data_IF_617467955888
#
_entry.id   IF_617467955888
#
_cell.length_a   1.000
_cell.length_b   1.000
_cell.length_c   1.000
_cell.angle_alpha   90.00
_cell.angle_beta   90.00
_cell.angle_gamma   90.00
#
_symmetry.space_group_name_H-M   'P 1'
#
loop_
_entity.id
_entity.type
_entity.pdbx_description
1 polymer ?
#
# COMPACT_ATOMS: atom_id res chain seq x y z
N UNK A 1 -13.06 24.41 2.48
CA UNK A 1 -12.24 24.34 4.29
C UNK A 1 -10.60 24.10 3.66
N UNK A 2 -10.00 24.69 4.76
CA UNK A 2 -8.77 24.14 4.12
C UNK A 2 -8.01 22.45 5.11
N UNK A 3 -7.17 22.41 4.41
CA UNK A 3 -6.42 20.66 4.76
C UNK A 3 -6.28 20.89 6.61
N UNK A 4 -5.51 21.83 6.99
CA UNK A 4 -5.52 21.59 7.84
C UNK A 4 -6.41 22.06 9.44
N UNK A 5 -7.39 22.47 8.80
CA UNK A 5 -8.67 23.08 8.84
C UNK A 5 -9.44 21.58 9.00
N UNK A 6 -9.62 21.18 8.09
CA UNK A 6 -10.76 19.72 7.92
C UNK A 6 -10.00 18.99 8.56
N UNK A 7 -8.77 18.70 8.69
CA UNK A 7 -7.63 17.67 9.93
C UNK A 7 -7.95 17.65 11.31
N UNK A 8 -8.04 18.90 11.39
CA UNK A 8 -7.91 19.42 12.96
C UNK A 8 -9.45 19.36 13.26
N UNK A 9 -10.57 19.46 12.53
CA UNK A 9 -11.88 19.26 12.99
C UNK A 9 -12.38 17.27 13.17
N UNK A 10 -12.03 16.96 11.96
CA UNK A 10 -11.54 15.15 12.55
C UNK A 10 -10.98 14.60 13.79
N UNK A 11 -9.58 15.46 13.97
CA UNK A 11 -9.00 15.16 15.32
C UNK A 11 -9.57 15.52 16.81
N UNK A 12 -10.23 16.78 16.33
CA UNK A 12 -10.88 16.91 17.11
C UNK A 12 -12.19 15.83 17.91
N UNK A 13 -12.86 15.48 16.77
CA UNK A 13 -13.49 14.84 17.22
C UNK A 13 -13.60 13.27 17.17
N UNK A 14 -12.71 12.80 16.86
CA UNK A 14 -12.14 11.65 17.20
C UNK A 14 -11.45 11.72 18.98
N UNK A 15 -10.98 12.71 19.16
CA UNK A 15 -10.28 12.59 20.70
C UNK A 15 -11.44 12.72 21.57
N UNK A 16 -12.94 13.57 21.19
CA UNK A 16 -13.69 13.68 22.13
C UNK A 16 -14.53 12.29 22.24
N UNK A 17 -14.83 11.59 20.93
CA UNK A 17 -15.78 10.67 20.87
C UNK A 17 -15.42 9.09 20.66
N UNK A 18 -13.95 8.90 20.02
CA UNK A 18 -13.08 7.86 20.37
C UNK A 18 -12.05 7.79 20.32
N UNK A 19 -11.37 8.22 21.91
CA UNK A 19 -10.86 8.27 22.44
C UNK A 19 -9.30 7.21 22.30
N UNK A 20 -9.90 6.02 21.50
CA UNK A 20 -8.52 4.53 21.69
C UNK A 20 -8.65 5.28 19.89
N UNK A 21 -9.07 5.33 19.13
CA UNK A 21 -8.59 5.62 17.52
C UNK A 21 -7.86 6.99 17.84
N UNK A 22 -8.12 8.44 18.87
CA UNK A 22 -7.47 9.54 18.89
C UNK A 22 -6.30 9.23 19.50
N UNK A 23 -5.83 8.26 20.23
CA UNK A 23 -4.53 7.74 20.65
C UNK A 23 -3.37 6.86 20.19
N UNK A 24 -3.90 6.83 18.38
CA UNK A 24 -2.82 6.30 17.88
C UNK A 24 -2.02 7.00 17.41
N UNK A 25 -0.90 6.54 17.59
CA UNK A 25 0.48 7.49 17.19
C UNK A 25 0.52 7.69 15.70
N UNK A 26 -0.40 7.12 14.52
CA UNK A 26 -0.13 6.73 13.52
C UNK A 26 -1.58 7.85 13.05
N UNK A 27 -2.15 8.53 13.68
CA UNK A 27 -3.76 8.68 13.42
C UNK A 27 -3.97 10.05 12.47
N UNK A 28 -2.58 11.17 12.41
CA UNK A 28 -2.58 12.08 11.49
C UNK A 28 -2.26 11.58 10.08
N UNK A 29 -1.65 10.33 9.99
CA UNK A 29 -1.38 9.81 8.75
C UNK A 29 -2.35 9.09 8.20
N UNK A 30 -3.00 8.49 9.33
CA UNK A 30 -4.37 7.38 8.90
C UNK A 30 -5.98 8.57 8.16
N UNK A 31 -5.54 9.71 9.13
CA UNK A 31 -6.71 11.00 8.28
C UNK A 31 -6.22 11.41 7.17
N UNK A 32 -4.63 11.40 6.68
CA UNK A 32 -4.27 12.03 5.88
C UNK A 32 -4.62 11.30 3.97
N UNK A 33 -4.17 9.75 4.49
CA UNK A 33 -4.96 9.22 3.91
C UNK A 33 -5.87 8.74 3.46
N UNK A 34 -6.55 8.60 4.48
CA UNK A 34 -8.30 8.69 4.20
C UNK A 34 -8.29 10.29 3.48
N UNK A 35 -8.33 11.60 3.54
CA UNK A 35 -8.84 12.26 2.67
C UNK A 35 -8.53 12.08 1.20
N UNK A 36 -7.03 11.62 1.34
CA UNK A 36 -6.44 11.37 -0.34
C UNK A 36 -7.33 10.43 -0.70
N UNK A 37 -7.72 9.23 -0.04
CA UNK A 37 -9.17 8.24 -0.59
C UNK A 37 -10.00 8.55 0.21
N UNK A 38 -10.89 8.92 0.09
CA UNK A 38 -12.01 9.16 0.96
C UNK A 38 -13.36 8.12 0.95
N UNK A 39 -12.98 7.64 -0.47
CA UNK A 39 -13.69 5.76 -0.80
C UNK A 39 -13.17 4.66 0.17
N UNK A 40 -12.13 4.89 0.93
CA UNK A 40 -11.49 3.70 1.68
C UNK A 40 -11.66 4.25 3.31
N UNK A 41 -12.42 2.79 4.11
CA UNK A 41 -12.52 3.26 5.39
C UNK A 41 -11.34 3.38 5.80
N UNK A 42 -10.47 4.24 6.77
CA UNK A 42 -9.45 4.19 7.37
C UNK A 42 -9.24 3.05 8.89
N UNK A 43 -7.75 2.48 8.61
CA UNK A 43 -7.56 1.74 9.65
C UNK A 43 -7.84 1.94 11.09
N UNK A 44 -8.75 1.14 11.73
CA UNK A 44 -9.27 1.28 13.06
C UNK A 44 -10.27 1.95 13.45
N UNK A 45 -10.60 2.71 12.25
CA UNK A 45 -12.03 3.28 11.87
C UNK A 45 -13.31 2.44 12.26
N UNK A 46 -14.20 2.15 13.78
CA UNK A 46 -14.98 1.68 13.58
C UNK A 46 -15.93 1.92 12.77
N UNK A 47 -16.96 1.45 12.32
CA UNK A 47 -18.31 1.96 11.13
C UNK A 47 -19.29 3.20 11.81
N UNK A 48 -19.32 3.34 13.24
CA UNK A 48 -19.81 4.41 14.13
C UNK A 48 -18.84 5.73 14.09
N UNK A 49 -17.40 5.46 13.79
CA UNK A 49 -16.16 6.17 13.60
C UNK A 49 -16.41 7.01 12.41
N UNK A 50 -16.27 6.00 11.31
CA UNK A 50 -16.23 6.50 10.02
C UNK A 50 -17.58 7.31 9.50
N UNK A 51 -18.60 6.65 9.77
CA UNK A 51 -19.83 7.74 9.37
C UNK A 51 -19.81 8.99 9.87
N UNK A 52 -19.85 8.81 11.28
CA UNK A 52 -19.80 10.18 11.71
C UNK A 52 -18.47 11.19 11.76
N UNK A 53 -17.45 10.67 10.38
CA UNK A 53 -16.44 11.68 10.64
C UNK A 53 -16.98 11.92 9.02
N UNK A 54 -17.83 11.34 8.35
CA UNK A 54 -17.98 11.65 6.85
C UNK A 54 -19.31 12.43 7.15
N UNK A 55 -20.33 12.75 7.93
CA UNK A 55 -20.89 13.54 8.37
C UNK A 55 -20.55 14.91 8.77
N UNK A 56 -19.83 14.64 9.45
CA UNK A 56 -18.61 15.80 9.34
C UNK A 56 -18.53 16.57 8.35
N UNK A 57 -18.71 16.23 6.71
CA UNK A 57 -18.37 16.83 5.43
C UNK A 57 -19.33 16.99 4.87
N UNK A 58 -20.78 16.79 5.15
CA UNK A 58 -21.46 16.66 4.70
C UNK A 58 -22.16 15.95 3.17
N UNK A 59 -20.79 14.72 3.37
CA UNK A 59 -21.33 13.74 2.33
C UNK A 59 -21.68 12.86 2.88
N UNK A 60 -23.11 13.13 2.14
CA UNK A 60 -23.89 11.90 1.67
C UNK A 60 -23.49 10.22 1.81
N UNK A 61 -24.23 9.62 1.97
CA UNK A 61 -23.63 7.68 1.80
C UNK A 61 -24.30 7.78 0.28
N UNK A 62 -24.23 8.56 -0.61
CA UNK A 62 -24.08 7.97 -2.14
C UNK A 62 -23.29 7.03 -2.70
N UNK A 63 -23.33 5.89 -2.70
CA UNK A 63 -22.63 4.90 -3.39
C UNK A 63 -21.50 5.47 -4.11
N UNK A 64 -20.85 4.76 -2.45
CA UNK A 64 -19.22 4.94 -3.64
C UNK A 64 -19.20 3.13 -4.23
N UNK A 65 -19.60 3.36 -4.98
CA UNK A 65 -19.22 2.01 -6.44
C UNK A 65 -17.82 1.23 -6.06
N UNK A 66 -17.57 -0.04 -5.85
CA UNK A 66 -16.67 -0.53 -5.76
C UNK A 66 -15.45 -0.63 -7.63
N UNK A 67 -14.82 0.87 -7.92
CA UNK A 67 -14.09 1.05 -9.23
C UNK A 67 -12.98 1.34 -8.76
N UNK A 68 -12.61 1.45 -8.00
CA UNK A 68 -11.16 1.82 -7.40
C UNK A 68 -10.00 0.80 -7.45
N UNK A 69 -10.04 -0.47 -8.44
CA UNK A 69 -9.04 -1.49 -8.51
C UNK A 69 -8.59 -0.55 -9.85
N UNK A 70 -7.33 0.17 -9.81
CA UNK A 70 -6.83 0.54 -10.43
C UNK A 70 -5.88 -0.81 -11.35
N UNK A 71 -6.98 -1.55 -12.18
CA UNK A 71 -6.07 -2.40 -13.03
C UNK A 71 -6.01 -2.27 -14.22
N UNK A 72 -5.29 -1.54 -14.71
CA UNK A 72 -5.14 -2.10 -16.42
C UNK A 72 -4.60 -3.13 -16.70
N UNK A 73 -5.80 -3.55 -17.81
CA UNK A 73 -5.28 -4.62 -18.41
C UNK A 73 -4.58 -4.70 -19.12
N UNK A 74 -3.30 -4.23 -19.05
CA UNK A 74 -1.74 -3.96 -19.85
C UNK A 74 -1.54 -5.16 -20.11
N UNK A 75 -1.16 -5.32 -21.49
CA UNK A 75 -0.64 -6.63 -22.42
C UNK A 75 0.75 -6.41 -21.83
N UNK A 76 1.65 -7.42 -21.18
CA UNK A 76 3.09 -7.74 -19.88
C UNK A 76 3.94 -6.90 -20.56
N UNK A 77 4.02 -5.82 -19.87
CA UNK A 77 5.37 -5.02 -20.34
C UNK A 77 6.21 -5.14 -20.78
N UNK A 78 6.72 -6.73 -20.15
CA UNK A 78 8.19 -7.61 -20.31
C UNK A 78 7.72 -8.37 -21.45
N UNK A 79 8.79 -8.13 -22.62
CA UNK A 79 9.15 -9.03 -23.69
C UNK A 79 9.80 -10.21 -22.75
N UNK A 80 9.02 -11.47 -23.14
CA UNK A 80 10.04 -12.85 -22.64
C UNK A 80 11.21 -12.98 -23.58
N UNK A 81 12.56 -12.37 -23.26
CA UNK A 81 13.23 -13.01 -23.45
C UNK A 81 14.06 -14.55 -23.18
N UNK A 82 14.54 -14.98 -24.00
CA UNK A 82 15.38 -16.60 -23.96
C UNK A 82 16.61 -16.46 -23.11
N UNK A 83 16.22 -15.58 -21.99
CA UNK A 83 17.79 -15.73 -20.92
C UNK A 83 18.20 -17.09 -19.97
N UNK A 84 19.11 -17.60 -19.81
CA UNK A 84 19.12 -18.57 -19.06
C UNK A 84 19.25 -17.94 -17.55
N UNK A 85 17.99 -18.18 -17.22
CA UNK A 85 18.34 -16.84 -15.53
C UNK A 85 19.68 -17.97 -14.22
N UNK A 86 19.95 -18.70 -14.63
CA UNK A 86 20.83 -19.75 -13.62
C UNK A 86 22.60 -18.74 -12.84
N UNK A 87 22.77 -17.63 -13.46
CA UNK A 87 23.04 -16.54 -12.69
C UNK A 87 22.38 -15.46 -12.26
N UNK A 88 21.29 -15.31 -12.35
CA UNK A 88 20.50 -14.62 -11.35
C UNK A 88 20.64 -14.80 -9.67
N UNK A 89 20.13 -14.29 -8.84
CA UNK A 89 19.97 -14.60 -7.58
C UNK A 89 18.23 -14.53 -7.34
N UNK A 90 17.68 -15.26 -6.95
CA UNK A 90 16.32 -15.20 -6.78
C UNK A 90 15.75 -15.56 -8.07
N UNK A 91 15.74 -16.19 -9.08
CA UNK A 91 14.81 -15.68 -10.42
C UNK A 91 13.93 -16.17 -9.66
N UNK A 92 12.73 -15.44 -10.74
CA UNK A 92 11.65 -15.48 -10.45
C UNK A 92 10.80 -17.10 -11.13
N UNK A 93 10.02 -17.57 -9.66
CA UNK A 93 9.32 -18.84 -9.96
C UNK A 93 8.87 -19.08 -11.39
N UNK A 94 8.69 -20.21 -12.16
CA UNK A 94 8.37 -20.81 -13.55
C UNK A 94 7.15 -20.11 -13.15
N UNK A 95 5.80 -21.08 -12.54
CA UNK A 95 4.72 -20.53 -12.00
C UNK A 95 4.62 -19.91 -10.95
N UNK A 96 3.69 -18.45 -10.94
CA UNK A 96 3.49 -17.44 -9.94
C UNK A 96 1.63 -17.21 -10.03
N UNK A 97 1.02 -16.86 -8.98
CA UNK A 97 -0.48 -16.37 -8.56
C UNK A 97 -0.73 -15.13 -8.51
N UNK A 98 0.47 -14.40 -8.59
CA UNK A 98 0.35 -12.28 -8.03
C UNK A 98 1.48 -12.33 -8.91
N UNK A 99 1.39 -10.79 -9.04
CA UNK A 99 2.95 -9.97 -9.86
C UNK A 99 2.48 -9.35 -7.80
N UNK A 100 3.75 -8.38 -7.99
CA UNK A 100 4.30 -7.65 -6.68
C UNK A 100 5.89 -6.96 -7.17
N UNK A 101 5.83 -5.49 -6.52
CA UNK A 101 7.06 -4.66 -6.28
C UNK A 101 7.34 -4.71 -5.26
N UNK A 102 8.54 -4.58 -5.31
CA UNK A 102 9.56 -4.35 -4.02
C UNK A 102 10.53 -2.94 -3.94
N UNK A 103 9.57 -2.11 -2.74
CA UNK A 103 10.44 -1.06 -2.51
C UNK A 103 10.70 -0.61 -1.16
N UNK A 104 12.38 -0.23 -1.58
CA UNK A 104 12.82 -0.68 0.14
C UNK A 104 13.03 -2.00 0.20
N UNK A 105 14.06 -2.72 -0.93
CA UNK A 105 13.88 -4.36 -0.59
C UNK A 105 14.97 -4.70 0.03
N UNK A 106 15.83 -3.66 0.80
CA UNK A 106 16.64 -4.13 1.48
C UNK A 106 17.54 -5.42 0.69
N UNK A 107 17.81 -6.11 2.13
CA UNK A 107 18.70 -7.42 1.18
C UNK A 107 17.81 -8.53 0.30
N UNK A 108 16.70 -8.26 -0.38
CA UNK A 108 15.63 -9.13 -0.64
C UNK A 108 14.85 -9.97 -0.06
N UNK A 109 15.16 -10.37 1.50
CA UNK A 109 14.04 -11.15 2.51
C UNK A 109 12.64 -11.10 2.13
N UNK A 110 12.09 -9.66 1.69
CA UNK A 110 10.54 -9.75 1.36
C UNK A 110 10.35 -10.12 0.45
N UNK A 111 11.00 -10.44 -0.74
CA UNK A 111 10.74 -10.82 -1.62
C UNK A 111 10.95 -12.50 -2.05
N UNK A 112 11.66 -12.96 -1.14
CA UNK A 112 12.21 -14.03 -0.71
C UNK A 112 10.87 -14.74 -0.19
N UNK A 113 10.46 -14.71 1.03
CA UNK A 113 8.91 -14.58 1.41
C UNK A 113 7.94 -14.87 0.09
N UNK A 114 7.70 -13.75 -0.15
CA UNK A 114 6.63 -13.51 -1.41
C UNK A 114 6.64 -14.63 -2.76
N UNK A 115 8.36 -14.83 -3.20
CA UNK A 115 8.36 -16.08 -4.20
C UNK A 115 8.11 -17.36 -4.03
N UNK A 116 8.14 -17.46 -2.15
CA UNK A 116 8.07 -18.78 -1.69
C UNK A 116 6.83 -18.66 -1.59
N UNK A 117 5.83 -18.00 -1.79
CA UNK A 117 4.25 -18.35 -1.73
C UNK A 117 3.71 -18.38 -3.33
N UNK A 118 4.42 -17.80 -4.15
CA UNK A 118 3.63 -18.42 -5.33
C UNK A 118 4.32 -16.76 -6.08
N UNK A 119 4.42 -15.86 -5.88
CA UNK A 119 4.37 -14.12 -5.94
C UNK A 119 5.77 -13.92 -6.96
N UNK A 120 5.45 -13.71 -8.12
CA UNK A 120 5.83 -13.28 -9.04
C UNK A 120 6.93 -11.25 -8.99
N UNK A 121 8.06 -10.76 -8.75
CA UNK A 121 8.68 -9.49 -8.28
C UNK A 121 8.90 -9.18 -9.71
N UNK A 122 7.94 -8.55 -10.22
CA UNK A 122 8.49 -7.43 -11.46
C UNK A 122 8.68 -6.31 -11.21
N UNK A 123 9.39 -5.73 -10.07
CA UNK A 123 9.88 -4.73 -10.03
C UNK A 123 10.57 -4.48 -8.89
N UNK A 124 11.64 -3.84 -8.33
CA UNK A 124 12.60 -4.25 -7.42
C UNK A 124 13.48 -2.53 -6.88
N UNK A 125 13.21 -1.17 -6.03
CA UNK A 125 14.40 -0.57 -6.03
C UNK A 125 14.50 -0.40 -4.23
N UNK A 126 15.81 -0.23 -4.12
CA UNK A 126 16.82 -0.20 -3.22
C UNK A 126 17.36 1.09 -3.02
N UNK A 127 17.59 1.86 -2.32
CA UNK A 127 18.35 3.34 -2.21
C UNK A 127 19.85 2.80 -1.87
N UNK A 128 19.90 2.36 -0.91
CA UNK A 128 21.24 1.58 0.01
C UNK A 128 22.20 0.79 -1.22
N UNK A 129 22.92 1.43 -1.62
CA UNK A 129 24.31 0.34 -2.30
C UNK A 129 24.69 -0.90 -2.33
N UNK A 130 24.60 -0.50 -0.60
CA UNK A 130 25.51 -1.89 0.17
C UNK A 130 24.42 -3.36 0.03
N UNK A 131 23.00 -2.92 0.13
CA UNK A 131 22.18 -3.52 0.41
C UNK A 131 21.63 -4.16 -1.18
N UNK A 132 21.71 -3.19 -1.98
CA UNK A 132 21.87 -3.75 -3.61
C UNK A 132 23.00 -4.75 -3.74
N UNK A 133 24.06 -4.55 -3.45
CA UNK A 133 25.09 -5.48 -3.48
C UNK A 133 25.00 -6.85 -3.03
N UNK A 134 24.36 -7.01 -1.79
CA UNK A 134 24.10 -8.23 -1.09
C UNK A 134 23.27 -8.96 -1.98
N UNK A 135 22.07 -8.32 -2.27
CA UNK A 135 20.54 -8.79 -3.02
C UNK A 135 21.11 -8.61 -4.50
N UNK A 136 21.65 -8.50 -5.26
CA UNK A 136 21.96 -8.47 -6.58
C UNK A 136 23.11 -9.26 -7.14
N UNK A 137 23.98 -9.59 -5.63
CA UNK A 137 25.52 -10.30 -6.52
C UNK A 137 24.59 -12.17 -7.16
N UNK A 138 25.52 -11.41 -8.21
CA UNK A 138 25.39 -12.82 -9.12
C UNK A 138 26.35 -14.44 -8.42
N UNK A 139 25.60 -15.86 -8.32
CA UNK A 139 26.24 -16.93 -8.01
C UNK A 139 26.97 -17.60 -8.85
#
# INVERSE_FOLDING_TARGET
MEYTEARQLVCNYLAKHHKKIASNEEIEAIITHWFLNPSIRPPYFSSAAYKACKQLFGLSLTEISNKSLVREESAPYQLKFDFVYNRIPYPPPEKYEFSFIDLFAGIGGFRIALQNVGGKCVFTSEWDKHAKKTSFKEK
#
